data_IF_808100335826
#
_entry.id   IF_808100335826
#
_cell.length_a   1.000
_cell.length_b   1.000
_cell.length_c   1.000
_cell.angle_alpha   90.00
_cell.angle_beta   90.00
_cell.angle_gamma   90.00
#
_symmetry.space_group_name_H-M   'P 1'
#
loop_
_entity.id
_entity.type
_entity.pdbx_description
1 polymer ?
#
# COMPACT_ATOMS: atom_id res chain seq x y z
N UNK A 1 13.12 -7.77 0.68
CA UNK A 1 14.31 -8.16 1.54
C UNK A 1 13.73 -8.16 2.80
N UNK A 2 14.17 -8.84 3.51
CA UNK A 2 13.23 -9.66 5.32
C UNK A 2 13.75 -7.71 6.08
N UNK A 3 15.14 -7.47 5.83
CA UNK A 3 15.14 -6.40 6.52
C UNK A 3 14.79 -5.40 6.01
N UNK A 4 14.14 -5.13 4.54
CA UNK A 4 13.55 -3.85 4.62
C UNK A 4 12.57 -3.36 5.38
N UNK A 5 11.27 -4.41 5.40
CA UNK A 5 10.34 -4.29 6.48
C UNK A 5 10.78 -4.21 7.70
N UNK A 6 11.56 -4.53 8.08
CA UNK A 6 12.12 -4.02 9.37
C UNK A 6 12.43 -3.00 9.47
N UNK A 7 13.78 -1.92 8.38
CA UNK A 7 13.84 -1.12 8.60
C UNK A 7 13.34 -0.31 9.05
N UNK A 8 12.08 -0.63 7.63
CA UNK A 8 10.63 0.56 7.90
C UNK A 8 10.13 0.67 9.23
N UNK A 9 9.87 -0.21 9.79
CA UNK A 9 9.73 -0.49 11.24
C UNK A 9 10.22 0.45 12.24
N UNK A 10 11.79 0.53 12.13
CA UNK A 10 12.11 1.82 12.84
C UNK A 10 12.39 2.74 12.18
N UNK A 11 11.65 3.42 11.24
CA UNK A 11 11.35 4.21 10.85
C UNK A 11 12.92 5.08 9.26
N UNK A 12 13.56 3.80 9.23
CA UNK A 12 14.11 3.52 8.12
C UNK A 12 13.61 3.33 6.90
N UNK A 13 13.47 4.49 6.03
CA UNK A 13 12.23 4.54 4.81
C UNK A 13 13.30 5.05 3.98
N UNK A 14 14.65 5.31 3.79
CA UNK A 14 15.44 5.87 2.94
C UNK A 14 16.28 4.68 2.05
N UNK A 15 15.93 3.28 3.51
CA UNK A 15 16.84 2.32 3.07
C UNK A 15 16.53 1.59 1.80
N UNK A 16 17.74 1.41 0.59
CA UNK A 16 17.43 0.56 -0.79
C UNK A 16 17.02 -0.71 -0.55
N UNK A 17 16.78 -1.70 -1.32
CA UNK A 17 16.76 -2.87 -1.55
C UNK A 17 18.43 -3.41 -1.57
N UNK A 18 18.47 -4.48 -0.80
CA UNK A 18 20.21 -4.99 -0.81
C UNK A 18 20.65 -5.74 -2.33
N UNK A 19 20.06 -5.58 -3.22
CA UNK A 19 20.10 -6.05 -4.43
C UNK A 19 20.95 -7.60 -4.40
N UNK A 20 21.06 -8.53 -3.80
CA UNK A 20 21.44 -9.40 -3.36
C UNK A 20 20.80 -10.92 -2.67
N UNK A 21 19.96 -10.41 -2.25
CA UNK A 21 18.70 -11.87 -1.43
C UNK A 21 18.27 -12.10 -2.40
N UNK A 22 17.34 -13.30 -2.52
CA UNK A 22 16.38 -13.55 -3.42
C UNK A 22 15.51 -12.89 -4.08
N UNK A 23 14.64 -12.43 -3.01
CA UNK A 23 13.56 -11.64 -2.92
C UNK A 23 14.10 -10.08 -3.94
N UNK A 24 15.49 -9.54 -3.89
CA UNK A 24 15.82 -8.36 -4.85
C UNK A 24 16.20 -8.87 -6.11
N UNK A 25 16.86 -9.86 -6.22
CA UNK A 25 17.33 -10.78 -7.42
C UNK A 25 15.64 -11.31 -7.88
N UNK A 26 14.66 -11.52 -7.45
CA UNK A 26 13.34 -12.16 -8.54
C UNK A 26 12.98 -10.70 -8.84
N UNK A 27 13.06 -9.53 -7.69
CA UNK A 27 12.58 -8.44 -8.17
C UNK A 27 13.33 -7.56 -9.16
N UNK A 28 14.52 -7.98 -9.21
CA UNK A 28 15.49 -7.55 -10.77
C UNK A 28 15.31 -7.96 -11.51
N UNK A 29 14.32 -9.07 -12.15
CA UNK A 29 14.08 -10.08 -13.04
C UNK A 29 12.79 -9.61 -13.97
N UNK A 30 11.83 -7.97 -12.97
CA UNK A 30 10.78 -7.86 -12.99
C UNK A 30 10.98 -6.26 -13.99
N UNK A 31 10.29 -6.27 -15.24
CA UNK A 31 9.60 -4.99 -16.06
C UNK A 31 9.65 -4.05 -14.57
N UNK A 32 9.82 -2.88 -14.96
CA UNK A 32 9.14 -1.40 -13.88
C UNK A 32 7.48 -1.88 -14.19
N UNK A 33 7.09 -2.44 -15.02
CA UNK A 33 5.40 -2.53 -15.15
C UNK A 33 4.79 -4.05 -14.13
N UNK A 34 5.93 -5.00 -14.28
CA UNK A 34 5.79 -5.47 -13.16
C UNK A 34 5.48 -5.16 -11.48
N UNK A 35 6.76 -4.58 -11.44
CA UNK A 35 6.92 -4.04 -10.21
C UNK A 35 5.21 -2.88 -9.65
N UNK A 36 5.26 -2.07 -10.42
CA UNK A 36 4.37 -1.02 -10.50
C UNK A 36 2.95 -1.85 -10.67
N UNK A 37 2.53 -2.79 -10.29
CA UNK A 37 1.59 -3.59 -10.94
C UNK A 37 1.56 -4.58 -8.93
N UNK A 38 3.14 -5.04 -9.08
CA UNK A 38 2.77 -5.84 -7.63
C UNK A 38 2.97 -4.24 -6.44
N UNK A 39 2.93 -3.57 -6.75
CA UNK A 39 3.24 -2.24 -5.81
C UNK A 39 1.13 -1.96 -5.33
N UNK A 40 0.58 -1.98 -6.62
CA UNK A 40 -0.71 -1.88 -6.80
C UNK A 40 -1.56 -3.12 -6.18
N UNK A 41 -1.11 -4.28 -6.15
CA UNK A 41 -1.40 -5.32 -5.45
C UNK A 41 -1.42 -5.31 -4.13
N UNK A 42 -0.48 -5.35 -3.58
CA UNK A 42 0.53 -5.06 -1.79
C UNK A 42 -0.70 -3.74 -1.25
N UNK A 43 -0.50 -2.53 -2.41
CA UNK A 43 -1.57 -1.63 -1.74
C UNK A 43 -3.26 -1.92 -1.60
N UNK A 44 -3.91 -2.48 -2.31
CA UNK A 44 -5.03 -3.13 -2.26
C UNK A 44 -4.96 -3.60 -1.56
N UNK A 45 -4.45 -5.00 -0.86
CA UNK A 45 -4.15 -5.77 0.30
C UNK A 45 -4.36 -5.58 1.47
N UNK A 46 -2.86 -4.24 1.37
CA UNK A 46 -2.94 -3.66 2.78
C UNK A 46 -4.07 -2.53 3.09
N UNK A 47 -4.42 -1.80 2.24
CA UNK A 47 -5.96 -1.68 2.62
C UNK A 47 -7.15 -2.54 3.24
N UNK A 48 -7.22 -3.32 2.62
CA UNK A 48 -8.25 -4.03 2.79
C UNK A 48 -7.78 -4.88 4.64
N UNK A 49 -6.66 -4.52 4.82
CA UNK A 49 -5.94 -5.67 6.19
C UNK A 49 -6.19 -4.38 7.27
N UNK A 50 -5.81 -3.19 6.66
CA UNK A 50 -5.71 -1.92 7.66
C UNK A 50 -7.34 -1.63 8.01
N UNK A 51 -8.60 -1.52 7.15
CA UNK A 51 -9.97 -1.50 6.99
C UNK A 51 -10.57 -2.39 8.27
N UNK A 52 -9.95 -3.65 7.73
CA UNK A 52 -10.61 -4.59 8.23
C UNK A 52 -9.97 -5.00 9.95
N UNK A 53 -8.98 -4.84 10.16
CA UNK A 53 -8.51 -4.65 11.12
C UNK A 53 -8.44 -3.80 12.34
N UNK A 54 -8.51 -2.03 11.81
CA UNK A 54 -9.11 -1.16 12.27
C UNK A 54 -9.94 -0.91 12.20
N UNK A 55 -11.47 -1.43 13.54
CA UNK A 55 -12.17 -0.52 13.80
C UNK A 55 -12.07 0.92 13.53
N UNK A 56 -12.72 1.61 12.62
CA UNK A 56 -12.68 3.09 12.52
C UNK A 56 -11.56 4.00 12.54
N UNK A 57 -10.57 3.99 12.43
CA UNK A 57 -9.49 4.91 12.48
C UNK A 57 -8.57 5.03 11.25
N UNK A 58 -9.03 4.77 10.12
CA UNK A 58 -7.80 5.37 9.19
C UNK A 58 -8.67 5.90 8.10
N UNK A 59 -8.20 7.24 7.36
CA UNK A 59 -8.97 7.93 6.68
C UNK A 59 -8.36 8.08 5.18
N UNK A 60 -9.06 8.51 4.17
CA UNK A 60 -8.11 9.02 2.78
C UNK A 60 -6.84 9.77 2.95
N UNK A 61 -7.12 10.47 4.05
CA UNK A 61 -5.35 11.41 4.15
C UNK A 61 -4.56 10.74 4.49
N UNK A 62 -4.76 10.24 5.78
CA UNK A 62 -3.89 8.81 6.59
C UNK A 62 -3.02 8.06 5.68
N UNK A 63 -4.11 7.63 4.59
CA UNK A 63 -3.54 5.92 3.28
C UNK A 63 -2.41 7.24 2.45
N UNK A 64 -3.46 8.19 2.38
CA UNK A 64 -2.16 9.15 0.82
C UNK A 64 -0.83 9.18 1.37
N UNK A 65 -0.36 9.62 2.82
CA UNK A 65 0.58 9.92 3.77
C UNK A 65 1.78 8.59 4.15
N UNK A 66 0.83 7.59 4.31
CA UNK A 66 0.74 6.04 4.45
C UNK A 66 2.02 5.35 3.19
N UNK A 67 1.25 5.60 2.19
CA UNK A 67 1.32 4.90 0.85
C UNK A 67 2.25 6.63 -0.24
N UNK A 68 3.39 6.05 -0.22
CA UNK A 68 4.29 7.02 -1.34
C UNK A 68 4.44 6.19 -2.27
N UNK A 69 2.64 6.34 -3.06
CA UNK A 69 2.57 6.43 -4.78
C UNK A 69 2.30 7.14 -5.51
N UNK A 70 2.57 7.13 -6.46
CA UNK A 70 2.42 8.07 -7.41
C UNK A 70 0.65 8.59 -7.00
N UNK A 71 0.57 9.73 -7.19
CA UNK A 71 -0.77 10.31 -6.82
C UNK A 71 -1.73 9.94 -7.69
N UNK A 72 -1.88 9.93 -8.97
CA UNK A 72 -2.52 9.28 -9.80
C UNK A 72 -2.53 7.69 -9.93
N UNK A 73 -1.80 7.23 -9.19
CA UNK A 73 -2.09 5.86 -8.91
C UNK A 73 -2.96 5.31 -7.79
N UNK A 74 -2.70 6.34 -6.54
CA UNK A 74 -3.55 6.37 -5.22
C UNK A 74 -5.03 6.63 -5.81
N UNK A 75 -5.22 7.43 -6.35
CA UNK A 75 -6.28 8.25 -6.48
C UNK A 75 -7.60 7.21 -7.81
N UNK A 76 -7.03 6.70 -8.67
CA UNK A 76 -7.35 5.95 -9.55
C UNK A 76 -7.88 3.96 -8.51
N UNK A 77 -6.72 3.59 -7.50
CA UNK A 77 -7.03 2.80 -7.19
C UNK A 77 -7.69 2.54 -6.16
N UNK A 78 -7.72 4.12 -5.64
CA UNK A 78 -8.86 4.14 -4.16
C UNK A 78 -10.35 4.47 -4.78
N UNK A 79 -10.38 5.46 -5.56
CA UNK A 79 -12.02 5.56 -6.14
C UNK A 79 -12.49 3.76 -6.91
N UNK A 80 -11.29 3.00 -7.92
CA UNK A 80 -11.99 1.56 -8.02
C UNK A 80 -12.08 0.85 -7.21
N UNK A 81 -11.55 0.87 -5.73
CA UNK A 81 -11.92 0.35 -4.64
C UNK A 81 -13.11 0.83 -3.68
N UNK A 82 -13.73 1.95 -3.75
CA UNK A 82 -14.88 2.54 -3.46
C UNK A 82 -15.80 2.26 -4.33
N UNK A 83 -16.02 2.22 -5.69
CA UNK A 83 -17.07 1.79 -6.62
C UNK A 83 -17.34 0.34 -6.50
N UNK A 84 -16.36 -0.39 -6.09
CA UNK A 84 -16.37 -2.14 -5.82
C UNK A 84 -16.85 -1.92 -4.57
N UNK A 85 -17.59 -1.23 -3.77
CA UNK A 85 -17.71 -1.23 -2.65
C UNK A 85 -16.99 -2.06 -1.46
N UNK A 86 -15.66 -2.29 -1.86
CA UNK A 86 -14.50 -2.98 -0.91
C UNK A 86 -13.88 -2.09 0.42
N UNK A 87 -13.77 -0.63 0.20
CA UNK A 87 -14.13 0.63 0.99
C UNK A 87 -14.66 1.20 0.99
N UNK A 88 -15.92 1.61 2.45
CA UNK A 88 -16.75 3.10 2.49
C UNK A 88 -16.34 3.81 3.72
N UNK A 89 -17.22 4.89 3.00
CA UNK A 89 -16.62 6.01 3.99
C UNK A 89 -17.96 6.50 5.18
N UNK A 90 -17.87 6.71 6.19
CA UNK A 90 -19.11 7.40 6.81
C UNK A 90 -18.62 8.96 7.22
N UNK A 91 -19.75 9.18 7.28
CA UNK A 91 -20.10 11.44 7.23
C UNK A 91 -18.73 12.03 7.99
N UNK A 92 -18.20 11.21 8.79
CA UNK A 92 -16.78 11.80 9.57
C UNK A 92 -15.80 11.66 8.82
N UNK A 93 -15.82 11.05 7.71
CA UNK A 93 -14.34 10.40 6.90
C UNK A 93 -13.36 9.39 7.04
N UNK A 94 -14.11 8.23 7.56
CA UNK A 94 -13.51 7.31 8.61
C UNK A 94 -13.77 6.14 7.62
N UNK A 95 -12.98 4.98 6.92
CA UNK A 95 -12.95 4.13 6.01
C UNK A 95 -13.36 2.86 7.17
N UNK A 96 -14.14 2.08 6.41
CA UNK A 96 -14.85 0.76 6.92
C UNK A 96 -14.81 -0.60 5.59
N UNK A 97 -14.67 -1.51 5.41
CA UNK A 97 -14.94 -2.23 4.71
C UNK A 97 -16.32 -3.34 4.80
N UNK A 98 -17.28 -3.22 3.57
CA UNK A 98 -18.59 -4.09 3.56
C UNK A 98 -18.21 -5.18 4.09
#
# INVERSE_FOLDING_TARGET
CRSQMLLHYFGDVEAKPCGTCDVCRELGKKSPAEIQKMQIEDFRTSIKLRVHLREGNINEATLRHIYQFRLADFEREFADMKEKGIITCNEGGWLYCK
#
